data_IF_754778838391
#
_entry.id   IF_754778838391
#
_cell.length_a   1.000
_cell.length_b   1.000
_cell.length_c   1.000
_cell.angle_alpha   90.00
_cell.angle_beta   90.00
_cell.angle_gamma   90.00
#
_symmetry.space_group_name_H-M   'P 1'
#
loop_
_entity.id
_entity.type
_entity.pdbx_description
1 polymer ?
#
# COMPACT_ATOMS: atom_id res chain seq x y z
N UNK A 1 16.87 14.42 -23.28
CA UNK A 1 15.84 13.68 -23.44
C UNK A 1 14.40 14.57 -22.85
N UNK A 2 13.28 14.81 -23.32
CA UNK A 2 12.08 15.48 -22.95
C UNK A 2 11.16 14.71 -23.45
N UNK A 3 9.75 15.52 -21.93
CA UNK A 3 8.67 14.82 -21.78
C UNK A 3 7.46 15.38 -21.65
N UNK A 4 6.58 15.12 -20.96
CA UNK A 4 5.65 16.12 -20.35
C UNK A 4 5.92 15.24 -19.00
N UNK A 5 5.46 14.37 -18.72
CA UNK A 5 5.73 14.20 -17.27
C UNK A 5 7.27 12.79 -17.22
N UNK A 6 8.11 13.75 -16.21
CA UNK A 6 9.13 12.66 -15.47
C UNK A 6 8.65 12.30 -14.37
N UNK A 7 9.19 10.82 -14.93
CA UNK A 7 8.11 10.05 -13.40
C UNK A 7 8.86 9.06 -12.62
N UNK A 8 9.28 9.57 -11.81
CA UNK A 8 10.34 9.23 -10.71
C UNK A 8 10.07 7.80 -9.84
N UNK A 9 10.30 6.44 -9.97
CA UNK A 9 9.66 5.29 -9.67
C UNK A 9 8.62 4.37 -10.47
N UNK A 10 8.73 2.92 -10.75
CA UNK A 10 8.40 2.22 -11.12
C UNK A 10 7.87 1.13 -9.99
N UNK A 11 7.23 1.85 -9.30
CA UNK A 11 6.23 1.25 -7.78
C UNK A 11 4.92 1.59 -8.62
N UNK A 12 4.08 0.56 -7.57
CA UNK A 12 2.72 0.82 -8.37
C UNK A 12 2.11 1.85 -9.09
N UNK A 13 2.53 3.20 -8.24
CA UNK A 13 1.76 4.59 -8.09
C UNK A 13 2.59 5.00 -9.89
N UNK A 14 3.77 4.91 -10.01
CA UNK A 14 4.22 5.43 -11.45
C UNK A 14 3.70 4.79 -11.75
N UNK A 15 3.64 3.39 -12.25
CA UNK A 15 3.31 2.32 -13.42
C UNK A 15 1.77 2.73 -13.76
N UNK A 16 0.98 3.14 -12.51
CA UNK A 16 -0.38 3.01 -12.93
C UNK A 16 -0.46 4.73 -13.43
N UNK A 17 0.29 5.81 -12.88
CA UNK A 17 0.14 6.81 -13.27
C UNK A 17 0.39 6.74 -15.22
N UNK A 18 1.54 6.09 -15.62
CA UNK A 18 2.03 6.65 -16.93
C UNK A 18 1.00 5.42 -17.62
N UNK A 19 -0.16 4.53 -17.31
CA UNK A 19 -1.15 4.22 -17.79
C UNK A 19 -2.22 5.04 -18.15
N UNK A 20 -3.03 5.67 -17.50
CA UNK A 20 -3.76 6.66 -17.35
C UNK A 20 -3.34 7.88 -17.75
N UNK A 21 -1.74 8.13 -17.85
CA UNK A 21 -1.62 9.51 -18.90
C UNK A 21 -1.64 8.96 -20.39
N UNK A 22 -1.29 7.82 -20.33
CA UNK A 22 -1.69 7.15 -21.75
C UNK A 22 -2.36 7.09 -22.44
N UNK A 23 -3.96 6.96 -22.08
CA UNK A 23 -4.95 6.82 -21.90
C UNK A 23 -5.24 8.48 -22.76
N UNK A 24 -4.79 9.37 -21.89
CA UNK A 24 -5.37 10.50 -21.98
C UNK A 24 -4.25 11.06 -23.27
N UNK A 25 -3.14 10.67 -23.83
CA UNK A 25 -2.49 11.22 -25.24
C UNK A 25 -1.52 11.91 -24.67
N UNK A 26 -0.87 11.76 -23.19
CA UNK A 26 0.48 12.87 -22.55
C UNK A 26 1.72 11.99 -22.08
N UNK A 27 2.20 11.90 -22.83
CA UNK A 27 3.47 11.53 -22.83
C UNK A 27 4.50 11.24 -21.44
N UNK A 28 5.44 10.72 -21.03
CA UNK A 28 5.65 10.26 -19.91
C UNK A 28 7.17 9.44 -19.83
N UNK A 29 8.00 9.64 -19.54
CA UNK A 29 9.15 8.72 -19.53
C UNK A 29 9.19 8.64 -17.20
N UNK A 30 9.42 6.82 -17.37
CA UNK A 30 9.68 6.74 -16.19
C UNK A 30 11.16 5.94 -15.39
N UNK A 31 11.75 6.79 -14.49
CA UNK A 31 12.99 6.35 -13.78
C UNK A 31 13.31 5.48 -12.82
N UNK A 32 13.41 4.20 -12.94
CA UNK A 32 13.53 3.33 -11.60
C UNK A 32 14.84 3.23 -11.36
N UNK A 33 15.21 3.10 -9.92
CA UNK A 33 16.54 2.70 -9.49
C UNK A 33 17.12 1.48 -9.66
N UNK A 34 15.85 0.31 -9.57
CA UNK A 34 15.76 -0.87 -9.50
C UNK A 34 15.92 -1.68 -10.97
N UNK A 35 16.82 -2.83 -11.21
CA UNK A 35 15.95 -3.59 -12.32
C UNK A 35 15.21 -3.89 -12.40
N UNK A 36 14.43 -4.48 -13.69
CA UNK A 36 13.06 -4.88 -13.75
C UNK A 36 12.74 -6.27 -13.21
N UNK A 37 13.79 -7.18 -12.97
CA UNK A 37 14.02 -8.01 -12.32
C UNK A 37 13.65 -8.36 -10.21
N UNK A 38 14.55 -7.11 -10.06
CA UNK A 38 13.98 -6.73 -8.20
C UNK A 38 12.85 -6.25 -8.33
N UNK A 39 12.04 -5.16 -9.21
CA UNK A 39 11.06 -4.65 -8.50
C UNK A 39 9.75 -5.68 -8.83
N UNK A 40 10.22 -6.85 -10.15
CA UNK A 40 8.68 -7.89 -10.37
C UNK A 40 8.96 -8.88 -9.05
N UNK A 41 10.43 -9.08 -8.68
CA UNK A 41 10.95 -10.14 -7.55
C UNK A 41 10.61 -9.93 -6.05
N UNK A 42 10.29 -8.43 -5.79
CA UNK A 42 9.96 -7.81 -4.27
C UNK A 42 8.31 -8.22 -4.39
N UNK A 43 8.37 -9.31 -3.25
CA UNK A 43 7.26 -10.06 -2.39
C UNK A 43 6.55 -9.04 -1.60
N UNK A 44 5.59 -8.31 -2.00
CA UNK A 44 4.89 -7.67 -1.06
C UNK A 44 3.42 -7.99 -1.14
N UNK A 45 2.43 -7.66 0.46
CA UNK A 45 1.14 -7.90 -0.01
C UNK A 45 0.43 -7.36 -0.69
N UNK A 46 -0.47 -7.84 -1.16
CA UNK A 46 -1.66 -6.94 -1.58
C UNK A 46 -2.96 -6.92 -1.64
N UNK A 47 -4.24 -6.14 -1.47
CA UNK A 47 -5.37 -6.07 -1.23
C UNK A 47 -5.33 -5.21 -1.84
N UNK A 48 -6.59 -5.22 -2.96
CA UNK A 48 -7.21 -4.41 -4.12
C UNK A 48 -8.43 -4.16 -3.63
N UNK A 49 -8.65 -2.42 -3.09
CA UNK A 49 -9.90 -1.90 -2.81
C UNK A 49 -11.20 -2.74 -4.24
N UNK A 50 -12.13 -2.20 -4.25
CA UNK A 50 -13.19 -2.83 -5.30
C UNK A 50 -12.93 -1.91 -6.39
N UNK A 51 -12.79 -0.55 -6.14
CA UNK A 51 -12.48 1.02 -6.97
C UNK A 51 -10.92 0.36 -7.93
N UNK A 52 -10.14 -0.11 -7.61
CA UNK A 52 -8.84 -0.28 -7.80
C UNK A 52 -9.09 -1.54 -9.15
N UNK A 53 -9.73 -2.88 -8.04
CA UNK A 53 -10.06 -3.47 -9.64
C UNK A 53 -11.10 -3.09 -10.54
N UNK A 54 -12.09 -2.26 -10.43
CA UNK A 54 -12.78 -1.64 -11.53
C UNK A 54 -11.85 -1.17 -12.84
N UNK A 55 -11.08 0.19 -11.75
CA UNK A 55 -10.17 1.09 -12.90
C UNK A 55 -9.06 0.05 -13.48
N UNK A 56 -8.26 -1.37 -12.73
CA UNK A 56 -7.85 -1.77 -13.90
C UNK A 56 -8.76 -2.51 -14.77
N UNK A 57 -9.51 -2.83 -14.35
CA UNK A 57 -10.53 -3.62 -15.48
C UNK A 57 -10.76 -2.38 -16.95
N UNK A 58 -11.35 -1.32 -16.09
CA UNK A 58 -11.42 0.02 -17.12
C UNK A 58 -10.23 -0.20 -18.39
N UNK A 59 -9.17 0.23 -17.60
CA UNK A 59 -8.18 0.02 -18.18
C UNK A 59 -7.21 -0.97 -19.06
N UNK A 60 -7.83 -1.70 -19.32
CA UNK A 60 -7.76 -3.33 -19.65
C UNK A 60 -6.52 -4.12 -18.92
N UNK A 61 -6.16 -4.19 -18.10
CA UNK A 61 -5.01 -4.26 -17.15
C UNK A 61 -5.20 -5.55 -15.98
N UNK A 62 -6.74 -5.85 -15.88
CA UNK A 62 -6.79 -6.69 -15.15
C UNK A 62 -7.57 -8.26 -15.49
N UNK A 63 -7.43 -8.70 -16.48
CA UNK A 63 -7.49 -10.14 -16.81
C UNK A 63 -6.59 -11.25 -15.77
N UNK A 64 -5.22 -10.83 -15.95
CA UNK A 64 -4.62 -11.63 -15.36
C UNK A 64 -5.00 -11.49 -13.42
N UNK A 65 -5.42 -9.97 -12.95
CA UNK A 65 -6.28 -10.45 -11.58
C UNK A 65 -7.65 -10.81 -11.62
N UNK A 66 -8.38 -10.56 -12.74
CA UNK A 66 -9.64 -11.87 -12.30
C UNK A 66 -8.99 -13.34 -12.74
N UNK A 67 -8.30 -13.65 -13.03
CA UNK A 67 -7.96 -15.19 -12.90
C UNK A 67 -6.92 -15.78 -11.91
N UNK A 68 -6.64 -15.07 -11.07
CA UNK A 68 -5.54 -15.43 -10.75
C UNK A 68 -5.43 -14.84 -9.42
N UNK A 69 -6.37 -13.69 -8.87
CA UNK A 69 -6.93 -12.99 -7.89
C UNK A 69 -7.81 -13.64 -7.24
N UNK A 70 -8.36 -13.68 -5.76
CA UNK A 70 -8.97 -13.99 -5.07
C UNK A 70 -9.88 -13.11 -4.49
N UNK A 71 -11.21 -12.79 -4.65
CA UNK A 71 -12.08 -12.39 -4.29
C UNK A 71 -12.39 -12.59 -2.84
N UNK A 72 -12.22 -11.81 -1.71
CA UNK A 72 -13.00 -11.89 -0.35
C UNK A 72 -13.81 -10.67 -0.46
N UNK A 73 -14.92 -12.08 0.19
CA UNK A 73 -16.55 -11.19 0.69
C UNK A 73 -16.13 -10.64 2.06
N UNK A 74 -15.28 -11.39 2.77
CA UNK A 74 -14.93 -10.54 4.66
C UNK A 74 -13.82 -10.95 5.14
N UNK A 75 -13.81 -10.48 6.55
CA UNK A 75 -12.73 -10.64 7.06
C UNK A 75 -13.21 -11.24 8.76
N UNK A 76 -12.24 -11.82 9.13
CA UNK A 76 -12.85 -12.77 10.57
C UNK A 76 -11.82 -12.03 11.54
N UNK A 77 -12.25 -11.48 13.14
CA UNK A 77 -11.68 -10.81 13.93
C UNK A 77 -11.90 -11.56 15.01
N UNK A 78 -10.72 -12.39 15.48
CA UNK A 78 -10.72 -13.55 16.33
C UNK A 78 -10.23 -12.66 18.01
N UNK A 79 -11.12 -12.85 18.75
CA UNK A 79 -10.59 -12.31 20.28
C UNK A 79 -11.22 -12.96 21.09
N UNK A 80 -11.07 -12.88 22.73
CA UNK A 80 -11.45 -13.92 23.36
C UNK A 80 -12.08 -15.50 23.29
N UNK A 81 -11.19 -16.22 22.23
CA UNK A 81 -11.32 -17.27 21.83
C UNK A 81 -12.95 -17.00 20.73
N UNK A 82 -13.08 -16.24 20.73
CA UNK A 82 -14.08 -16.19 19.36
C UNK A 82 -13.78 -15.98 17.93
N UNK A 83 -14.64 -15.80 17.49
CA UNK A 83 -14.53 -15.96 15.81
C UNK A 83 -15.55 -15.16 15.42
N UNK A 84 -15.80 -13.69 14.37
CA UNK A 84 -16.63 -12.51 14.35
C UNK A 84 -16.24 -12.50 12.90
N UNK A 85 -17.28 -12.95 12.01
CA UNK A 85 -16.81 -12.56 10.52
C UNK A 85 -17.81 -11.47 10.02
N UNK A 86 -17.05 -10.79 9.30
CA UNK A 86 -17.68 -9.34 8.95
C UNK A 86 -17.93 -9.12 7.68
N UNK A 87 -19.06 -9.68 7.21
CA UNK A 87 -19.14 -9.43 5.89
C UNK A 87 -19.14 -8.54 5.19
N UNK A 88 -18.33 -7.78 4.10
CA UNK A 88 -18.35 -6.39 3.47
C UNK A 88 -19.40 -6.78 2.36
N UNK A 89 -20.23 -7.83 1.71
CA UNK A 89 -20.45 -7.81 0.52
C UNK A 89 -22.15 -7.97 1.39
N UNK A 90 -22.48 -7.76 2.02
CA UNK A 90 -23.86 -7.77 3.07
C UNK A 90 -23.95 -6.26 3.47
N UNK A 91 -22.98 -5.63 4.35
CA UNK A 91 -22.53 -4.48 4.46
C UNK A 91 -22.71 -3.54 3.82
N UNK A 92 -21.55 -3.81 2.68
CA UNK A 92 -21.77 -2.76 1.64
C UNK A 92 -21.88 -3.07 0.40
N UNK A 93 -22.34 -4.22 0.16
CA UNK A 93 -22.46 -4.47 -1.74
C UNK A 93 -20.74 -4.89 -2.31
N UNK A 94 -20.21 -5.09 -1.83
CA UNK A 94 -18.92 -4.85 -2.26
C UNK A 94 -17.41 -5.78 -1.26
N UNK A 95 -17.11 -6.28 -2.41
CA UNK A 95 -15.78 -7.20 -1.94
C UNK A 95 -14.40 -6.42 -1.88
N UNK A 96 -13.38 -7.23 -1.47
CA UNK A 96 -11.63 -6.73 -1.85
C UNK A 96 -11.57 -8.04 -2.82
N UNK A 97 -9.92 -7.73 -3.56
CA UNK A 97 -9.31 -8.38 -4.06
C UNK A 97 -7.80 -8.90 -3.53
N UNK A 98 -7.67 -9.79 -2.95
CA UNK A 98 -6.54 -10.73 -2.77
C UNK A 98 -5.69 -10.76 -4.00
N UNK A 99 -4.74 -9.88 -3.90
CA UNK A 99 -3.95 -9.74 -5.37
C UNK A 99 -2.70 -9.30 -5.52
N UNK A 100 -1.57 -10.09 -5.80
CA UNK A 100 0.03 -9.43 -4.90
C UNK A 100 -0.11 -8.00 -5.66
N UNK A 101 0.90 -7.06 -4.91
CA UNK A 101 1.57 -6.05 -5.14
C UNK A 101 2.51 -6.03 -6.54
N UNK A 102 3.02 -6.92 -6.33
CA UNK A 102 4.47 -7.90 -7.14
C UNK A 102 3.52 -7.97 -8.82
N UNK A 103 2.72 -8.80 -8.62
CA UNK A 103 2.04 -9.19 -9.81
C UNK A 103 0.98 -8.36 -10.13
N UNK A 104 0.57 -7.25 -9.65
CA UNK A 104 0.48 -5.76 -10.38
C UNK A 104 1.39 -5.06 -10.83
N UNK A 105 2.48 -4.85 -10.30
CA UNK A 105 3.75 -4.46 -10.91
C UNK A 105 4.28 -5.13 -12.25
N UNK A 106 3.68 -6.33 -12.04
CA UNK A 106 4.06 -7.00 -13.38
C UNK A 106 3.37 -7.01 -14.86
N UNK A 107 2.40 -7.11 -14.59
CA UNK A 107 1.22 -6.48 -15.21
C UNK A 107 1.27 -5.25 -16.33
N UNK A 108 1.49 -4.30 -15.15
CA UNK A 108 1.85 -2.78 -15.53
C UNK A 108 3.33 -3.00 -15.92
N UNK A 109 3.82 -3.29 -15.85
CA UNK A 109 5.47 -3.09 -16.63
C UNK A 109 5.33 -3.79 -17.53
N UNK A 110 4.22 -5.24 -17.90
CA UNK A 110 4.11 -5.84 -19.35
C UNK A 110 3.46 -5.11 -20.31
N UNK A 111 2.41 -4.52 -19.85
CA UNK A 111 1.65 -3.64 -20.23
C UNK A 111 2.09 -2.54 -20.95
N UNK A 112 3.15 -1.85 -20.32
CA UNK A 112 3.90 -0.44 -20.56
C UNK A 112 4.93 -0.55 -21.76
N UNK A 113 5.42 -1.84 -21.24
CA UNK A 113 6.41 -2.02 -22.61
C UNK A 113 5.66 -2.62 -23.63
N UNK A 114 5.09 -3.31 -23.77
CA UNK A 114 4.30 -3.80 -24.94
C UNK A 114 3.43 -2.72 -25.29
N UNK A 115 3.50 -1.66 -25.13
CA UNK A 115 2.71 -0.27 -25.28
C UNK A 115 3.91 0.71 -26.07
N UNK A 116 4.93 0.14 -26.20
CA UNK A 116 6.30 0.95 -26.56
C UNK A 116 6.88 2.10 -25.45
N UNK A 117 6.49 2.09 -24.13
CA UNK A 117 6.25 3.60 -23.19
C UNK A 117 7.48 3.30 -22.48
N UNK A 118 8.37 4.02 -22.23
CA UNK A 118 9.94 3.99 -22.02
C UNK A 118 9.56 4.21 -20.58
N UNK A 119 10.75 3.15 -19.87
CA UNK A 119 10.91 2.80 -18.39
C UNK A 119 12.73 2.91 -18.29
N UNK A 120 13.01 3.33 -17.78
CA UNK A 120 14.53 3.83 -17.75
C UNK A 120 14.93 2.61 -16.30
N UNK A 121 15.31 1.53 -16.47
CA UNK A 121 15.36 0.63 -15.03
C UNK A 121 17.15 1.06 -14.76
N UNK A 122 17.43 0.76 -13.32
CA UNK A 122 18.68 1.16 -13.36
C UNK A 122 19.75 2.35 -12.90
N UNK A 123 18.56 3.23 -12.94
CA UNK A 123 19.08 4.49 -12.69
C UNK A 123 19.56 5.01 -11.67
N UNK A 124 20.67 5.53 -11.37
CA UNK A 124 21.27 6.16 -10.29
C UNK A 124 21.74 7.72 -10.20
N UNK A 125 21.98 8.13 -8.95
CA UNK A 125 21.81 9.65 -9.15
C UNK A 125 21.39 10.73 -9.54
N UNK A 126 19.85 10.05 -8.61
CA UNK A 126 18.84 11.20 -9.49
C UNK A 126 18.59 12.00 -8.31
N UNK A 127 18.31 13.59 -9.43
CA UNK A 127 18.50 14.37 -8.58
C UNK A 127 17.20 15.30 -9.69
N UNK A 128 16.50 16.19 -8.91
CA UNK A 128 15.37 17.01 -9.28
C UNK A 128 16.40 18.65 -9.20
N UNK A 129 15.77 19.25 -10.36
CA UNK A 129 16.15 20.83 -10.50
C UNK A 129 14.87 21.59 -10.97
N UNK A 130 15.24 22.52 -10.57
CA UNK A 130 14.17 23.97 -11.02
C UNK A 130 12.34 23.73 -10.89
N UNK A 131 12.20 22.76 -9.58
CA UNK A 131 11.06 22.25 -9.74
C UNK A 131 9.72 23.67 -8.92
N UNK A 132 10.58 24.44 -8.92
CA UNK A 132 9.33 25.49 -8.35
C UNK A 132 9.81 26.67 -9.81
N UNK A 133 10.31 26.72 -10.82
CA UNK A 133 10.52 26.98 -11.97
C UNK A 133 9.33 26.25 -13.39
N UNK A 134 9.84 27.31 -14.53
CA UNK A 134 8.49 26.51 -15.76
C UNK A 134 9.20 25.48 -16.42
N UNK A 135 10.57 25.41 -16.28
CA UNK A 135 11.07 24.43 -16.95
C UNK A 135 11.99 23.29 -16.35
N UNK A 136 11.21 22.12 -15.17
CA UNK A 136 11.89 20.93 -14.50
C UNK A 136 12.87 20.21 -15.03
N UNK A 137 13.21 19.72 -14.48
CA UNK A 137 14.53 18.58 -15.40
C UNK A 137 15.21 17.76 -13.91
N UNK A 138 15.31 16.29 -14.62
CA UNK A 138 15.72 15.52 -13.77
C UNK A 138 17.20 15.00 -14.02
N UNK A 139 18.42 15.11 -13.24
CA UNK A 139 19.79 14.72 -13.74
C UNK A 139 19.37 13.27 -12.81
N UNK A 140 20.26 12.24 -13.56
CA UNK A 140 20.44 11.25 -13.60
C UNK A 140 21.72 10.14 -14.25
N UNK A 141 21.91 8.85 -13.43
CA UNK A 141 23.16 8.05 -14.62
C UNK A 141 21.75 6.85 -14.95
N UNK A 142 22.33 6.45 -15.95
CA UNK A 142 21.66 5.61 -16.72
C UNK A 142 22.16 4.08 -16.37
N UNK A 143 22.14 2.87 -16.74
CA UNK A 143 22.02 1.58 -16.44
C UNK A 143 23.61 1.18 -16.55
N UNK A 144 24.27 2.16 -17.73
CA UNK A 144 25.93 1.89 -17.54
C UNK A 144 26.39 3.21 -17.64
N UNK A 145 25.79 3.79 -16.45
CA UNK A 145 26.96 4.88 -15.75
C UNK A 145 26.60 6.45 -16.43
N UNK A 146 26.58 6.50 -17.39
CA UNK A 146 26.21 7.75 -18.17
C UNK A 146 25.31 8.64 -17.43
N UNK A 147 26.29 10.23 -17.80
CA UNK A 147 25.16 11.04 -17.31
C UNK A 147 23.94 11.09 -17.88
N UNK A 148 22.89 11.67 -17.66
CA UNK A 148 21.84 11.54 -18.51
C UNK A 148 20.94 13.02 -17.98
N UNK A 149 20.23 13.40 -18.67
CA UNK A 149 19.05 14.86 -17.98
C UNK A 149 17.63 14.73 -19.14
N UNK A 150 16.92 14.68 -18.41
CA UNK A 150 15.08 14.43 -18.50
C UNK A 150 14.62 16.30 -18.18
N UNK A 151 14.34 16.48 -19.15
CA UNK A 151 13.32 18.14 -19.40
C UNK A 151 11.79 17.49 -19.29
N UNK A 152 11.29 18.32 -18.59
CA UNK A 152 9.85 18.16 -18.41
C UNK A 152 8.77 19.54 -17.93
N UNK A 153 7.39 19.19 -18.28
CA UNK A 153 6.60 20.17 -17.94
C UNK A 153 6.52 19.76 -16.19
N UNK A 154 6.03 18.38 -15.87
CA UNK A 154 6.00 18.14 -14.35
C UNK A 154 6.46 16.93 -14.41
N UNK A 155 6.73 16.73 -12.92
CA UNK A 155 7.62 15.80 -12.10
C UNK A 155 6.75 15.29 -11.23
N UNK A 156 6.36 13.42 -11.19
CA UNK A 156 5.69 12.81 -10.64
C UNK A 156 6.62 11.89 -9.62
N UNK A 157 6.71 12.38 -8.58
CA UNK A 157 7.28 11.37 -7.63
C UNK A 157 7.05 10.37 -6.78
N UNK A 158 6.82 9.33 -7.55
CA UNK A 158 5.87 7.88 -6.58
C UNK A 158 7.47 7.03 -6.73
N UNK A 159 8.62 7.49 -6.14
CA UNK A 159 9.72 7.06 -5.61
C UNK A 159 9.62 6.41 -4.20
N UNK A 160 8.60 6.27 -3.66
CA UNK A 160 8.61 5.87 -2.00
C UNK A 160 9.26 6.69 -1.30
N UNK A 161 9.12 6.13 0.12
CA UNK A 161 9.64 7.07 1.38
C UNK A 161 10.98 7.63 1.36
N UNK A 162 12.16 7.11 1.03
CA UNK A 162 13.32 6.96 1.09
C UNK A 162 13.69 7.89 -0.48
N UNK A 163 12.97 7.95 -1.72
CA UNK A 163 13.29 8.31 -2.81
C UNK A 163 13.89 10.26 -2.99
N UNK A 164 14.40 10.68 -3.84
CA UNK A 164 14.78 11.94 -3.63
C UNK A 164 13.47 13.14 -3.63
N UNK A 165 12.46 12.95 -4.38
CA UNK A 165 11.38 13.68 -4.57
C UNK A 165 11.11 14.11 -3.84
N UNK A 166 10.35 13.38 -2.52
CA UNK A 166 9.90 14.62 -1.23
C UNK A 166 11.48 15.16 -0.83
N UNK A 167 12.27 14.69 -0.93
CA UNK A 167 13.29 15.90 -0.21
C UNK A 167 14.42 16.89 -0.89
N UNK A 168 13.36 16.92 -2.43
CA UNK A 168 13.85 18.07 -3.30
C UNK A 168 12.83 19.32 -2.63
N UNK A 169 11.65 19.20 -2.07
CA UNK A 169 11.09 20.50 -2.11
C UNK A 169 11.50 20.99 -0.49
N UNK A 170 11.78 21.91 -0.32
CA UNK A 170 12.59 22.82 0.44
C UNK A 170 12.05 22.57 2.29
N UNK A 171 12.51 21.82 3.42
CA UNK A 171 12.33 21.70 4.43
C UNK A 171 11.26 22.85 5.07
N UNK A 172 11.96 23.91 5.02
CA UNK A 172 10.70 24.84 5.62
C UNK A 172 9.04 24.59 4.94
N UNK A 173 8.92 24.08 3.26
CA UNK A 173 7.68 24.27 3.46
C UNK A 173 7.56 22.49 3.15
N UNK A 174 8.24 21.93 3.37
CA UNK A 174 7.59 19.84 4.32
C UNK A 174 6.70 20.07 5.19
N UNK A 175 5.42 19.73 5.27
CA UNK A 175 4.51 20.08 6.90
C UNK A 175 4.21 18.19 6.75
N UNK A 176 5.25 17.46 7.84
CA UNK A 176 5.17 16.22 7.64
C UNK A 176 4.92 15.67 9.47
N UNK A 177 4.08 14.52 9.28
CA UNK A 177 3.36 14.02 10.40
C UNK A 177 4.02 12.64 10.58
N UNK A 178 4.43 12.33 11.02
CA UNK A 178 4.93 11.08 12.18
C UNK A 178 4.53 10.07 13.28
N UNK A 179 4.14 8.86 13.19
CA UNK A 179 4.01 8.06 14.31
C UNK A 179 4.59 7.09 14.38
N UNK A 180 5.72 6.71 14.59
CA UNK A 180 6.33 5.62 14.97
C UNK A 180 5.68 4.52 16.20
N UNK A 181 5.46 3.47 15.34
CA UNK A 181 4.39 2.69 16.90
C UNK A 181 5.08 1.76 17.50
N UNK A 182 5.22 1.35 18.88
CA UNK A 182 6.19 0.32 20.01
C UNK A 182 5.99 -0.91 19.12
N UNK A 183 5.86 -1.29 18.43
CA UNK A 183 5.38 -3.14 17.26
C UNK A 183 6.13 -3.10 16.33
N UNK A 184 6.67 -4.28 16.11
CA UNK A 184 7.00 -4.62 14.66
C UNK A 184 6.18 -5.76 14.17
N UNK A 185 5.93 -5.90 12.97
CA UNK A 185 5.45 -7.09 12.52
C UNK A 185 6.58 -8.17 12.25
N UNK A 186 6.99 -9.46 12.47
CA UNK A 186 6.90 -10.54 12.08
C UNK A 186 6.66 -11.15 11.16
N UNK A 187 6.88 -10.67 9.49
CA UNK A 187 5.89 -11.47 8.51
C UNK A 187 6.90 -12.86 7.78
N UNK A 188 6.40 -13.25 7.32
CA UNK A 188 6.10 -15.06 7.31
C UNK A 188 5.58 -15.42 6.27
N UNK A 189 6.11 -16.10 5.19
CA UNK A 189 5.73 -16.78 4.22
C UNK A 189 5.70 -18.24 4.40
N UNK A 190 4.93 -19.05 4.37
CA UNK A 190 5.49 -20.80 4.52
C UNK A 190 4.58 -21.69 3.54
N UNK A 191 4.86 -22.62 3.08
CA UNK A 191 4.62 -23.45 2.00
C UNK A 191 3.94 -24.72 2.75
N UNK A 192 2.23 -24.23 3.20
CA UNK A 192 1.41 -24.80 3.77
C UNK A 192 0.02 -24.48 3.13
N UNK A 193 -0.81 -25.60 3.22
CA UNK A 193 -2.24 -25.22 2.32
C UNK A 193 -3.03 -24.20 2.85
N UNK A 194 -4.02 -23.82 2.56
CA UNK A 194 -5.26 -22.81 3.79
C UNK A 194 -5.60 -23.62 4.81
N UNK A 195 -5.18 -22.96 5.45
CA UNK A 195 -6.09 -23.21 6.78
C UNK A 195 -7.35 -22.21 7.18
N UNK A 196 -7.85 -21.37 6.24
CA UNK A 196 -9.21 -20.45 6.38
C UNK A 196 -9.42 -20.04 5.64
N UNK A 197 -10.84 -19.78 5.32
CA UNK A 197 -11.18 -19.64 3.98
C UNK A 197 -11.25 -17.55 3.77
N UNK A 198 -10.79 -17.38 4.90
CA UNK A 198 -10.84 -15.21 4.43
C UNK A 198 -9.41 -15.11 5.54
N UNK A 199 -9.26 -13.95 5.35
CA UNK A 199 -8.02 -13.17 6.44
C UNK A 199 -8.77 -13.21 7.82
N UNK A 200 -7.79 -13.65 8.73
CA UNK A 200 -8.16 -13.68 10.43
C UNK A 200 -7.13 -12.85 10.65
N UNK A 201 -7.87 -11.25 11.55
CA UNK A 201 -7.11 -10.87 12.66
C UNK A 201 -7.34 -11.33 14.13
N UNK A 202 -6.50 -11.25 14.19
CA UNK A 202 -6.60 -11.74 16.12
C UNK A 202 -5.86 -10.33 16.77
N UNK A 203 -6.54 -10.10 17.67
CA UNK A 203 -6.28 -10.26 19.33
C UNK A 203 -5.92 -10.68 20.58
N UNK A 204 -5.02 -11.23 20.76
CA UNK A 204 -4.33 -12.25 21.95
C UNK A 204 -3.84 -11.47 23.11
N UNK A 205 -3.68 -11.98 24.00
CA UNK A 205 -3.20 -11.92 25.22
C UNK A 205 -1.19 -11.45 24.96
N UNK A 206 -1.16 -12.56 23.99
CA UNK A 206 0.51 -12.44 23.69
C UNK A 206 0.53 -11.58 22.49
N UNK A 207 -0.20 -10.92 22.14
CA UNK A 207 0.06 -10.20 21.08
C UNK A 207 -1.07 -10.16 19.80
N UNK A 208 -0.98 -9.63 18.38
CA UNK A 208 -1.56 -9.47 17.48
C UNK A 208 -0.85 -10.26 16.46
N UNK A 209 -2.08 -11.46 15.84
CA UNK A 209 -1.69 -11.98 14.68
C UNK A 209 -2.48 -12.00 13.42
N UNK A 210 -2.24 -12.12 12.63
CA UNK A 210 -2.41 -12.07 11.20
C UNK A 210 -2.34 -13.58 10.32
N UNK A 211 -3.94 -13.90 9.63
CA UNK A 211 -3.56 -15.27 8.79
C UNK A 211 -3.93 -15.10 7.45
N UNK A 212 -3.21 -15.25 6.54
CA UNK A 212 -3.94 -14.87 5.02
C UNK A 212 -3.17 -15.77 4.21
N UNK A 213 -4.21 -16.08 2.81
CA UNK A 213 -3.79 -16.94 2.33
C UNK A 213 -3.05 -16.33 1.22
N UNK A 214 -1.71 -16.57 0.48
CA UNK A 214 -1.25 -16.27 -0.75
C UNK A 214 -1.77 -16.80 -2.24
N UNK A 215 -1.38 -18.04 -2.08
CA UNK A 215 -2.06 -19.38 -2.78
C UNK A 215 -2.58 -20.53 -2.39
N UNK A 216 -2.93 -21.43 -3.13
CA UNK A 216 -3.49 -22.57 -2.71
C UNK A 216 -2.45 -23.31 -1.80
N UNK A 217 -0.74 -22.84 -1.56
CA UNK A 217 0.08 -23.66 -1.64
C UNK A 217 0.83 -22.76 -0.61
N UNK A 218 0.53 -21.60 -0.21
CA UNK A 218 1.28 -20.77 0.69
C UNK A 218 0.49 -19.40 1.19
N UNK A 219 0.32 -19.73 2.66
CA UNK A 219 0.34 -18.67 3.53
C UNK A 219 1.04 -17.48 3.74
N UNK A 220 0.53 -16.63 4.44
CA UNK A 220 1.09 -15.45 4.46
C UNK A 220 0.64 -15.21 6.09
N UNK A 221 1.59 -15.25 6.75
CA UNK A 221 1.65 -14.73 7.64
C UNK A 221 2.24 -13.43 8.92
N UNK A 222 1.57 -12.79 9.57
CA UNK A 222 1.94 -11.71 10.66
C UNK A 222 2.16 -12.01 12.25
N UNK A 223 3.08 -11.62 12.79
CA UNK A 223 2.78 -11.94 14.12
C UNK A 223 3.70 -10.72 15.01
N UNK A 224 2.90 -10.06 15.77
CA UNK A 224 3.88 -8.97 16.59
C UNK A 224 4.63 -9.22 17.48
N UNK A 225 5.86 -8.32 17.51
CA UNK A 225 6.69 -8.14 18.08
C UNK A 225 7.39 -6.85 18.17
N UNK A 226 8.88 -6.97 19.13
CA UNK A 226 9.44 -5.98 18.94
C UNK A 226 10.25 -5.57 17.14
N UNK A 227 9.81 -4.33 16.88
CA UNK A 227 10.52 -3.99 15.63
C UNK A 227 12.04 -3.93 15.74
N UNK A 228 12.70 -3.97 17.34
CA UNK A 228 14.13 -4.29 17.33
C UNK A 228 14.65 -5.85 17.57
N UNK A 229 14.04 -6.73 17.70
CA UNK A 229 14.08 -8.35 17.66
C UNK A 229 14.71 -8.90 16.86
N UNK A 230 16.02 -9.21 16.98
CA UNK A 230 16.97 -10.07 15.95
C UNK A 230 16.17 -11.26 15.49
N UNK A 231 16.38 -11.47 14.12
CA UNK A 231 15.48 -12.11 13.47
C UNK A 231 16.14 -13.62 13.52
N UNK A 232 16.99 -13.99 13.99
CA UNK A 232 17.01 -15.06 14.84
C UNK A 232 16.42 -15.64 16.21
N UNK A 233 16.09 -14.67 16.96
CA UNK A 233 14.99 -14.60 17.83
C UNK A 233 13.92 -15.88 17.40
N UNK A 234 13.53 -15.65 16.25
CA UNK A 234 12.43 -16.39 16.28
C UNK A 234 12.30 -17.60 14.49
N UNK A 235 13.08 -18.71 15.58
CA UNK A 235 12.92 -20.17 14.85
C UNK A 235 11.92 -20.33 14.68
N UNK A 236 11.84 -20.72 13.40
CA UNK A 236 10.23 -21.74 13.10
C UNK A 236 9.40 -22.58 13.56
N UNK A 237 10.30 -22.93 14.82
CA UNK A 237 9.33 -23.92 16.03
C UNK A 237 8.50 -22.89 17.01
N UNK A 238 9.56 -21.91 17.26
CA UNK A 238 8.88 -20.42 17.59
C UNK A 238 7.81 -19.99 17.80
N UNK A 239 7.59 -19.65 16.11
CA UNK A 239 6.90 -19.12 15.29
C UNK A 239 5.55 -19.78 15.35
N UNK A 240 5.94 -20.95 14.61
CA UNK A 240 4.52 -21.92 14.62
C UNK A 240 3.70 -22.16 16.11
N UNK A 241 4.79 -22.01 16.90
CA UNK A 241 4.15 -22.66 18.79
C UNK A 241 3.31 -20.83 19.03
N UNK A 242 3.69 -19.87 18.55
CA UNK A 242 2.68 -18.34 19.09
C UNK A 242 1.32 -18.34 18.12
N UNK A 243 1.65 -18.67 16.79
CA UNK A 243 0.37 -18.73 15.94
C UNK A 243 -0.58 -19.78 15.82
N UNK A 244 0.13 -20.90 16.69
CA UNK A 244 -0.68 -22.11 16.83
C UNK A 244 -1.66 -21.75 18.28
N UNK A 245 -0.87 -20.36 19.70
CA UNK A 245 -0.99 -20.21 20.23
C UNK A 245 -2.66 -18.99 20.00
N UNK A 246 -1.84 -17.76 19.14
CA UNK A 246 -2.60 -16.80 18.92
C UNK A 246 -3.94 -17.18 18.36
N UNK A 247 -3.92 -17.91 17.13
CA UNK A 247 -5.16 -18.38 16.53
C UNK A 247 -6.30 -19.29 17.35
N UNK A 248 -5.64 -20.20 18.40
CA UNK A 248 -6.47 -21.09 19.08
C UNK A 248 -8.05 -21.06 18.97
N UNK A 249 -8.55 -21.93 18.40
CA UNK A 249 -9.94 -22.10 18.35
C UNK A 249 -10.75 -23.24 18.57
N UNK A 250 -11.51 -23.70 19.25
CA UNK A 250 -12.19 -25.23 19.35
C UNK A 250 -12.43 -26.01 17.71
N UNK A 251 -12.04 -26.89 18.25
CA UNK A 251 -12.12 -27.82 16.86
C UNK A 251 -11.65 -27.66 15.34
N UNK A 252 -10.31 -26.43 15.55
CA UNK A 252 -9.74 -25.91 14.09
C UNK A 252 -8.14 -25.86 15.16
N UNK A 253 -6.95 -26.23 13.95
CA UNK A 253 -5.52 -26.18 14.12
C UNK A 253 -5.06 -25.48 12.79
N UNK A 254 -4.37 -24.82 12.67
CA UNK A 254 -3.45 -23.84 11.97
C UNK A 254 -2.59 -24.59 11.11
N UNK A 255 -2.74 -25.19 9.64
CA UNK A 255 -1.80 -25.93 9.05
C UNK A 255 -0.22 -25.26 9.23
N UNK A 256 0.86 -25.94 9.31
CA UNK A 256 2.00 -25.18 9.18
C UNK A 256 2.60 -26.47 8.23
N UNK A 257 3.89 -25.44 7.67
CA UNK A 257 4.64 -26.11 6.65
C UNK A 257 6.24 -25.40 6.45
N UNK A 258 6.90 -25.22 5.59
CA UNK A 258 8.34 -24.87 5.99
C UNK A 258 8.20 -23.59 5.70
N UNK A 259 8.87 -22.76 6.12
CA UNK A 259 9.14 -21.18 6.04
C UNK A 259 9.92 -21.12 5.67
N UNK A 260 9.81 -20.38 4.47
CA UNK A 260 10.91 -20.09 3.29
C UNK A 260 11.28 -18.31 3.17
N UNK A 261 10.86 -17.56 3.98
CA UNK A 261 10.73 -16.32 4.01
C UNK A 261 10.43 -15.77 5.30
N UNK A 262 11.09 -15.02 6.17
CA UNK A 262 10.85 -14.09 7.30
C UNK A 262 11.30 -13.00 7.52
N UNK A 263 10.61 -11.60 7.95
CA UNK A 263 11.61 -10.43 7.97
C UNK A 263 10.57 -9.92 8.98
N UNK A 264 11.17 -8.56 9.91
CA UNK A 264 10.50 -8.06 10.74
C UNK A 264 10.45 -6.35 10.15
N UNK A 265 9.25 -5.69 10.07
CA UNK A 265 8.80 -4.47 10.03
C UNK A 265 8.42 -3.70 11.04
N UNK A 266 8.75 -2.89 11.04
CA UNK A 266 8.41 -1.61 12.13
C UNK A 266 7.51 -0.91 11.48
N UNK A 267 6.30 -0.43 12.42
CA UNK A 267 5.02 -0.20 11.86
C UNK A 267 5.39 1.25 12.06
N UNK A 268 4.63 2.03 11.09
CA UNK A 268 4.94 3.77 10.58
C UNK A 268 3.43 4.36 10.21
N UNK A 269 2.95 5.18 11.08
CA UNK A 269 2.39 6.16 10.25
C UNK A 269 3.32 7.58 9.32
N UNK A 270 3.06 8.15 8.57
CA UNK A 270 3.67 9.17 8.10
C UNK A 270 2.62 9.78 6.99
N UNK A 271 2.20 11.03 6.99
CA UNK A 271 1.77 11.91 6.08
C UNK A 271 2.82 13.33 5.42
N UNK A 272 3.29 13.83 4.36
CA UNK A 272 3.44 15.11 3.84
C UNK A 272 2.34 15.66 3.55
N UNK A 273 2.17 16.48 3.94
CA UNK A 273 0.45 17.50 3.35
C UNK A 273 1.34 17.96 2.34
N UNK A 274 2.48 18.63 2.07
CA UNK A 274 2.45 19.14 0.69
C UNK A 274 3.02 18.41 0.23
N UNK A 275 2.05 17.94 -0.97
CA UNK A 275 2.12 16.81 -1.79
C UNK A 275 2.72 17.54 -3.28
N UNK A 276 2.00 19.07 -3.40
CA UNK A 276 2.19 19.40 -4.39
C UNK A 276 3.64 21.02 -4.29
N UNK A 277 4.53 20.43 -4.80
CA UNK A 277 5.66 21.74 -4.99
C UNK A 277 6.23 22.43 -5.96
N UNK A 278 5.78 23.68 -6.49
CA UNK A 278 6.55 23.99 -7.38
C UNK A 278 5.07 23.04 -8.75
N UNK A 279 6.68 22.48 -9.54
CA UNK A 279 6.11 21.54 -10.83
C UNK A 279 6.08 20.12 -10.04
N UNK A 280 6.22 20.04 -9.11
CA UNK A 280 6.74 18.76 -8.49
C UNK A 280 5.22 18.13 -7.70
N UNK A 281 4.65 16.41 -7.95
CA UNK A 281 3.86 16.44 -7.69
C UNK A 281 4.13 14.89 -6.62
N UNK A 282 4.03 14.86 -5.68
CA UNK A 282 4.13 13.50 -4.46
C UNK A 282 3.09 12.57 -4.20
N UNK A 283 2.87 11.06 -5.05
CA UNK A 283 2.09 9.89 -4.73
C UNK A 283 2.89 8.92 -4.13
N UNK A 284 1.91 8.05 -3.42
CA UNK A 284 2.23 6.89 -2.71
C UNK A 284 2.69 7.11 -1.69
N UNK A 285 3.72 6.27 -1.31
CA UNK A 285 5.00 6.11 0.02
C UNK A 285 5.53 7.28 -0.07
N UNK A 286 6.01 8.28 -1.45
CA UNK A 286 6.73 9.22 -1.71
C UNK A 286 6.03 10.51 -0.42
N UNK A 287 4.75 10.42 -0.49
CA UNK A 287 3.61 11.08 -0.04
C UNK A 287 3.27 10.85 1.83
N UNK A 288 3.21 9.34 1.79
CA UNK A 288 1.98 8.87 3.32
C UNK A 288 2.76 7.35 3.29
N UNK A 289 2.83 6.83 4.04
CA UNK A 289 2.61 5.25 4.90
C UNK A 289 1.75 5.03 5.91
N UNK A 290 0.95 4.01 5.34
CA UNK A 290 -0.55 3.48 6.52
C UNK A 290 0.62 2.64 7.60
N UNK A 291 0.05 1.90 8.74
CA UNK A 291 0.26 0.43 9.11
C UNK A 291 -0.49 -0.08 8.31
N UNK A 292 0.41 -1.58 7.87
CA UNK A 292 -0.57 -2.05 6.78
C UNK A 292 -1.50 -3.25 7.52
N UNK A 293 -1.99 -2.74 8.79
CA UNK A 293 -3.11 -3.68 8.83
C UNK A 293 -4.13 -3.39 8.39
N UNK A 294 -4.31 -2.00 7.48
CA UNK A 294 -5.59 -1.90 7.31
C UNK A 294 -5.39 -1.73 5.62
N UNK A 295 -4.19 -2.40 4.64
CA UNK A 295 -4.15 -2.98 3.37
C UNK A 295 -4.42 -1.43 2.70
N UNK A 296 -4.11 -0.55 3.05
CA UNK A 296 -4.19 0.62 2.45
C UNK A 296 -3.63 1.75 1.51
N UNK A 297 -2.33 0.62 1.73
CA UNK A 297 -0.91 1.54 0.97
C UNK A 297 -0.88 1.68 -0.56
N UNK A 298 -1.11 0.77 -1.11
CA UNK A 298 -1.31 0.50 -2.55
C UNK A 298 -3.07 1.55 -3.08
N UNK A 299 -3.45 0.79 -2.96
CA UNK A 299 -5.23 1.86 -2.91
C UNK A 299 -5.36 3.32 -2.31
N UNK A 300 -4.25 4.18 -2.02
CA UNK A 300 -4.13 5.13 -1.44
C UNK A 300 -3.09 5.45 -2.74
N UNK A 301 -2.13 4.93 -2.97
CA UNK A 301 -0.87 5.42 -3.96
C UNK A 301 -1.91 5.07 -5.59
N UNK A 302 -3.02 4.44 -5.24
CA UNK A 302 -3.69 4.95 -6.68
C UNK A 302 -4.64 5.52 -7.28
N UNK A 303 -5.32 5.97 -6.09
CA UNK A 303 -5.96 7.61 -5.85
C UNK A 303 -5.34 8.45 -6.11
N UNK A 304 -4.39 8.85 -5.62
CA UNK A 304 -3.37 9.84 -5.73
C UNK A 304 -2.70 10.22 -7.04
N UNK A 305 -2.61 8.98 -7.58
CA UNK A 305 -2.32 8.88 -9.84
C UNK A 305 -3.17 9.27 -10.19
N UNK A 306 -4.37 8.53 -9.63
CA UNK A 306 -5.68 8.92 -10.69
C UNK A 306 -6.51 10.22 -10.57
N UNK A 307 -6.26 11.15 -9.10
CA UNK A 307 -6.10 12.24 -9.23
C UNK A 307 -5.24 13.33 -9.88
N UNK A 308 -3.83 12.81 -9.60
CA UNK A 308 -2.90 13.86 -10.49
C UNK A 308 -3.10 13.43 -12.33
N UNK A 309 -3.71 12.28 -12.40
CA UNK A 309 -4.00 12.41 -14.08
C UNK A 309 -4.93 13.01 -14.46
N UNK A 310 -6.17 12.99 -13.59
CA UNK A 310 -7.10 13.92 -14.07
C UNK A 310 -6.97 15.66 -14.36
N UNK A 311 -6.31 16.12 -13.17
CA UNK A 311 -5.49 17.09 -12.72
C UNK A 311 -4.77 17.85 -14.03
N UNK A 312 -3.88 16.72 -14.30
CA UNK A 312 -3.02 16.91 -16.09
C UNK A 312 -3.75 17.16 -17.05
N UNK A 313 -4.53 15.80 -17.21
CA UNK A 313 -5.82 15.83 -18.49
C UNK A 313 -6.40 17.17 -18.88
N UNK A 314 -6.53 17.74 -17.56
CA UNK A 314 -7.57 18.89 -17.47
C UNK A 314 -6.45 20.05 -18.11
N UNK A 315 -5.76 20.23 -17.48
CA UNK A 315 -4.25 21.13 -17.67
C UNK A 315 -3.82 21.26 -19.36
N UNK A 316 -3.55 20.01 -19.58
CA UNK A 316 -2.74 20.03 -21.22
C UNK A 316 -4.10 20.08 -22.13
N UNK A 317 -5.70 19.19 -21.93
CA UNK A 317 -6.32 19.42 -22.96
C UNK A 317 -7.24 20.86 -22.58
N UNK A 318 -7.67 21.57 -21.83
CA UNK A 318 -8.36 22.60 -21.30
C UNK A 318 -7.52 23.84 -21.14
N UNK A 319 -6.37 23.71 -20.57
CA UNK A 319 -5.58 24.82 -19.63
C UNK A 319 -6.12 25.30 -18.59
N UNK A 320 -7.00 24.48 -17.99
CA UNK A 320 -7.24 24.01 -16.60
C UNK A 320 -6.23 23.77 -15.23
N UNK A 321 -6.02 24.83 -14.72
CA UNK A 321 -4.63 24.56 -13.56
C UNK A 321 -5.51 24.29 -12.07
N UNK A 322 -6.96 24.45 -11.72
CA UNK A 322 -7.40 23.91 -10.74
C UNK A 322 -7.21 22.87 -10.38
N UNK A 323 -7.41 21.80 -10.33
CA UNK A 323 -7.39 20.47 -10.23
C UNK A 323 -5.80 20.57 -9.95
N UNK A 324 -4.81 21.09 -10.60
CA UNK A 324 -3.40 20.82 -10.02
C UNK A 324 -3.42 21.55 -8.75
N UNK A 325 -3.24 22.97 -9.02
CA UNK A 325 -3.47 23.52 -7.71
C UNK A 325 -3.82 22.69 -5.99
N UNK A 326 -4.99 22.18 -6.42
CA UNK A 326 -6.17 21.08 -5.24
C UNK A 326 -5.48 19.88 -5.04
N UNK A 327 -4.82 19.59 -5.77
CA UNK A 327 -4.23 18.36 -5.75
C UNK A 327 -3.69 18.17 -4.26
N UNK A 328 -2.92 18.73 -3.17
CA UNK A 328 -2.86 18.23 -2.10
C UNK A 328 -4.03 17.99 -1.26
N UNK A 329 -4.73 18.94 -0.94
CA UNK A 329 -6.10 19.11 -0.76
C UNK A 329 -7.00 17.57 -0.97
N UNK A 330 -7.13 17.89 -2.28
CA UNK A 330 -8.42 16.47 -3.22
C UNK A 330 -7.71 14.96 -1.97
N UNK A 331 -6.38 15.02 -2.40
CA UNK A 331 -5.67 13.47 -1.13
C UNK A 331 -5.63 13.60 -0.13
N UNK A 332 -5.20 14.41 0.29
CA UNK A 332 -5.09 14.65 1.62
C UNK A 332 -6.51 14.33 2.64
N UNK A 333 -7.93 14.90 1.80
CA UNK A 333 -9.13 14.61 1.98
C UNK A 333 -9.41 12.84 2.19
N UNK A 334 -8.84 11.77 1.24
CA UNK A 334 -8.88 10.84 1.25
C UNK A 334 -7.74 9.98 2.60
N UNK A 335 -6.16 10.69 1.94
CA UNK A 335 -5.16 9.95 3.15
C UNK A 335 -5.62 9.84 4.14
N UNK A 336 -6.30 11.53 4.91
CA UNK A 336 -6.46 11.09 6.73
C UNK A 336 -7.68 10.26 6.80
N UNK A 337 -8.08 9.76 5.80
CA UNK A 337 -9.61 8.96 6.51
C UNK A 337 -9.00 7.59 6.25
N UNK A 338 -8.25 7.33 5.33
CA UNK A 338 -7.27 6.02 5.61
C UNK A 338 -5.60 5.71 6.50
N UNK A 339 -5.82 7.03 7.04
CA UNK A 339 -4.87 7.03 8.12
C UNK A 339 -5.54 6.82 9.26
N UNK A 340 -6.49 6.87 9.37
CA UNK A 340 -7.50 6.99 10.69
C UNK A 340 -8.32 5.33 10.88
N UNK A 341 -8.44 5.29 9.59
CA UNK A 341 -8.87 3.79 9.87
C UNK A 341 -7.61 3.00 10.02
N UNK A 342 -6.63 2.66 9.32
CA UNK A 342 -5.23 2.17 9.35
C UNK A 342 -4.66 1.87 10.87
N UNK A 343 -4.40 3.07 11.39
CA UNK A 343 -4.15 3.59 12.85
C UNK A 343 -4.99 2.59 13.99
N UNK A 344 -6.69 2.97 13.62
CA UNK A 344 -8.09 2.44 14.22
C UNK A 344 -7.72 0.88 14.50
N UNK A 345 -7.31 0.61 13.52
CA UNK A 345 -7.22 -1.00 12.86
C UNK A 345 -5.79 -1.70 13.79
N UNK A 346 -5.09 -1.00 13.52
CA UNK A 346 -3.53 -0.71 14.47
C UNK A 346 -3.27 -0.93 16.20
N UNK A 347 -4.55 0.05 16.08
CA UNK A 347 -4.18 0.54 18.00
C UNK A 347 -5.46 -0.84 19.03
N UNK A 348 -6.49 -1.19 17.60
CA UNK A 348 -7.40 -1.77 18.14
C UNK A 348 -6.96 -3.15 18.06
N UNK A 349 -6.59 -3.70 17.45
CA UNK A 349 -5.77 -5.32 17.33
C UNK A 349 -4.38 -5.54 17.83
N UNK A 350 -3.21 -4.79 18.26
CA UNK A 350 -2.38 -4.46 18.87
C UNK A 350 -2.40 -4.56 20.69
N UNK A 351 -1.43 -5.47 20.85
CA UNK A 351 -1.60 -5.77 22.52
C UNK A 351 -0.58 -4.59 23.29
N UNK A 352 -0.65 -3.52 23.50
CA UNK A 352 0.48 -2.95 24.20
C UNK A 352 0.20 -3.24 25.62
N UNK A 353 1.83 -3.09 26.18
CA UNK A 353 2.02 -3.38 27.83
C UNK A 353 2.18 -2.92 28.43
N UNK A 354 1.81 -1.64 28.00
CA UNK A 354 1.51 -0.32 28.99
C UNK A 354 0.33 0.20 29.22
N UNK A 355 -0.30 -1.12 28.61
CA UNK A 355 -1.93 -1.06 29.06
C UNK A 355 -2.74 -1.43 30.48
N UNK A 356 -2.89 -0.74 31.13
CA UNK A 356 -3.71 -1.01 32.24
C UNK A 356 -4.99 -1.81 32.03
N UNK A 357 -5.31 -2.35 33.58
CA UNK A 357 -6.31 -3.32 33.31
C UNK A 357 -7.60 -2.71 32.66
N UNK A 358 -7.80 -1.19 33.16
CA UNK A 358 -8.87 -0.86 33.25
C UNK A 358 -8.85 -0.58 31.04
N UNK A 359 -7.85 -0.29 30.69
CA UNK A 359 -7.81 0.36 29.21
C UNK A 359 -7.86 -0.97 28.70
N UNK A 360 -7.59 -2.18 28.42
CA UNK A 360 -7.53 -3.24 28.41
C UNK A 360 -8.96 -4.06 28.49
N UNK A 361 -9.95 -3.55 29.11
CA UNK A 361 -11.65 -3.58 29.05
C UNK A 361 -11.98 -3.01 28.24
N UNK A 362 -11.68 -1.55 28.05
CA UNK A 362 -12.07 -0.33 27.01
C UNK A 362 -11.87 -1.14 25.39
N UNK A 363 -10.69 -1.50 25.31
CA UNK A 363 -10.29 -1.64 24.16
C UNK A 363 -10.65 -3.21 24.07
N UNK A 364 -11.09 -4.44 24.91
CA UNK A 364 -12.21 -5.49 24.60
C UNK A 364 -13.51 -5.16 23.87
N UNK A 365 -13.70 -3.94 24.74
CA UNK A 365 -15.33 -3.35 24.47
C UNK A 365 -15.53 -2.96 23.21
N UNK A 366 -14.54 -2.01 22.74
CA UNK A 366 -14.43 -1.18 21.38
C UNK A 366 -14.35 -2.60 19.94
N UNK A 367 -13.89 -3.48 20.29
CA UNK A 367 -13.52 -4.79 19.35
C UNK A 367 -14.87 -5.59 19.60
N UNK A 368 -15.29 -5.85 20.34
CA UNK A 368 -16.91 -6.23 20.22
C UNK A 368 -18.07 -5.53 19.63
N UNK A 369 -17.36 -4.01 20.25
CA UNK A 369 -18.90 -3.21 19.33
C UNK A 369 -18.55 -3.19 18.06
N UNK A 370 -17.31 -3.25 17.59
CA UNK A 370 -17.00 -2.42 15.93
C UNK A 370 -17.43 -4.37 15.08
N UNK A 371 -17.64 -5.56 15.85
CA UNK A 371 -18.20 -6.35 15.21
C UNK A 371 -19.59 -7.07 15.61
N UNK A 372 -20.04 -6.29 16.61
CA UNK A 372 -21.61 -6.50 17.16
C UNK A 372 -22.32 -5.49 16.49
N UNK A 373 -22.11 -4.29 16.80
CA UNK A 373 -22.91 -3.12 16.15
C UNK A 373 -23.15 -3.24 14.70
N UNK A 374 -24.14 -3.41 14.02
CA UNK A 374 -24.75 -3.22 12.03
C UNK A 374 -23.64 -2.25 11.77
N UNK A 375 -23.69 -0.58 12.81
CA UNK A 375 -23.58 0.48 12.22
C UNK A 375 -21.90 0.33 12.43
N UNK A 376 -21.48 0.22 13.27
CA UNK A 376 -19.84 0.03 14.03
C UNK A 376 -18.95 -0.75 12.32
N UNK A 377 -19.71 -2.03 12.59
CA UNK A 377 -19.33 -2.91 11.25
C UNK A 377 -19.55 -2.80 10.05
N UNK A 378 -20.65 -1.52 9.32
CA UNK A 378 -20.62 -0.69 8.34
C UNK A 378 -19.53 0.25 7.75
N UNK A 379 -19.47 1.13 8.97
CA UNK A 379 -17.95 1.97 8.81
C UNK A 379 -16.98 1.40 8.72
N UNK A 380 -17.25 0.29 9.40
CA UNK A 380 -15.41 -0.56 9.09
C UNK A 380 -15.54 -0.78 8.03
N UNK A 381 -16.35 -2.26 7.31
CA UNK A 381 -16.09 -2.30 6.26
C UNK A 381 -16.62 -1.59 4.81
N UNK A 382 -17.11 -0.17 4.96
CA UNK A 382 -16.95 0.39 3.50
C UNK A 382 -15.99 1.11 3.29
N UNK A 383 -14.54 1.45 4.90
CA UNK A 383 -13.46 2.10 4.75
C UNK A 383 -12.39 0.83 4.19
N UNK A 384 -12.69 -0.30 4.52
CA UNK A 384 -12.24 -1.76 4.37
C UNK A 384 -11.80 -2.13 2.59
N UNK A 385 -13.52 -1.82 2.36
CA UNK A 385 -13.68 -2.26 0.58
C UNK A 385 -13.22 -1.01 -0.57
N UNK A 386 -13.35 0.35 0.44
CA UNK A 386 -12.65 1.34 -0.25
C UNK A 386 -13.76 2.46 -0.47
N UNK A 387 -13.05 3.56 -0.12
CA UNK A 387 -14.28 4.66 -0.45
C UNK A 387 -14.19 5.03 -1.66
N UNK A 388 -15.62 5.64 -2.11
CA UNK A 388 -16.05 6.22 -3.24
C UNK A 388 -14.75 6.87 -3.72
N UNK A 389 -14.34 7.08 -5.21
CA UNK A 389 -13.60 7.74 -5.55
C UNK A 389 -14.24 9.04 -6.59
N UNK A 390 -13.97 10.13 -6.22
CA UNK A 390 -15.04 11.37 -6.44
C UNK A 390 -14.32 11.99 -8.08
#
# INVERSE_FOLDING_TARGET
>A
MRTQIGIIGAGPAGLLLAHLLRRTGIDCVILENRSRAEIEGTIRAGVLEHWVVELMNELGLGERMMREGRPDTGVTFQFLGQRHHLDFVELTGKQITVYAQHEVIKDLVAARLKAGGAIEFSVSETKLHDIDGDAPRITYRDAKGNPQELRCDFIAGCDGFHGPSRQAIPERARNEFVIDYPWGWLGILAEAPRSWHELIYSNHDRGFALLSTRSPEVQRIYIQCDPKDPIEAWPDDRIWAEMQARLAFPGWKLVEGPIFQKNIVALRSFVCETMQYGQLFLAGDAAHIVPPTGAKGLNLAAADVYFLARALEASYKKGDKSLLERYSETCLARIWKAERFSWYMTTMLHRNDAETAFERRIHLADLDYAVTSRAAATALAEVYVGLPIA
#
